data_IF_757167361914
#
_entry.id   IF_757167361914
#
_cell.length_a   1.000
_cell.length_b   1.000
_cell.length_c   1.000
_cell.angle_alpha   90.00
_cell.angle_beta   90.00
_cell.angle_gamma   90.00
#
_symmetry.space_group_name_H-M   'P 1'
#
loop_
_entity.id
_entity.type
_entity.pdbx_description
1 polymer ?
#
# COMPACT_ATOMS: atom_id res chain seq x y z
N UNK A 1 -20.87 4.95 -5.69
CA UNK A 1 -19.11 4.87 -5.04
C UNK A 1 -19.65 3.34 -4.51
N UNK A 2 -18.80 2.24 -5.26
CA UNK A 2 -18.97 0.98 -5.15
C UNK A 2 -18.45 0.16 -3.93
N UNK A 3 -19.23 0.08 -2.52
CA UNK A 3 -18.60 -0.56 -1.21
C UNK A 3 -17.17 -1.26 -1.69
N UNK A 4 -16.38 0.05 -0.94
CA UNK A 4 -15.05 -1.33 -0.63
C UNK A 4 -15.40 -2.30 0.13
N UNK A 5 -15.65 -3.74 -0.65
CA UNK A 5 -15.82 -4.53 0.51
C UNK A 5 -14.36 -5.45 0.96
N UNK A 6 -14.58 -5.72 1.71
CA UNK A 6 -13.13 -6.02 2.57
C UNK A 6 -13.14 -7.65 2.25
N UNK A 7 -11.79 -8.27 1.74
CA UNK A 7 -11.68 -9.78 1.78
C UNK A 7 -10.30 -10.24 2.58
N UNK A 8 -10.53 -11.29 3.11
CA UNK A 8 -9.60 -11.73 3.86
C UNK A 8 -10.10 -13.31 3.76
N UNK A 9 -9.13 -14.00 3.83
CA UNK A 9 -9.52 -15.85 4.24
C UNK A 9 -8.21 -15.73 5.22
N UNK A 10 -7.93 -14.87 6.23
CA UNK A 10 -6.83 -15.00 7.15
C UNK A 10 -7.79 -15.38 8.51
N UNK A 11 -7.09 -16.67 9.70
CA UNK A 11 -8.03 -16.75 10.55
C UNK A 11 -7.69 -15.92 11.59
N UNK A 12 -6.48 -15.09 11.59
CA UNK A 12 -6.23 -13.88 12.46
C UNK A 12 -7.24 -12.74 12.04
N UNK A 13 -7.69 -12.33 11.10
CA UNK A 13 -8.62 -11.35 10.44
C UNK A 13 -9.99 -11.78 10.92
N UNK A 14 -10.60 -13.16 10.99
CA UNK A 14 -12.01 -13.85 11.10
C UNK A 14 -12.16 -13.41 12.83
N UNK A 15 -11.04 -14.09 13.20
CA UNK A 15 -11.18 -13.38 14.97
C UNK A 15 -11.11 -12.12 15.24
N UNK A 16 -11.11 -11.23 14.64
CA UNK A 16 -11.11 -9.78 14.76
C UNK A 16 -12.38 -9.53 14.04
N UNK A 17 -12.88 -10.02 13.12
CA UNK A 17 -14.62 -9.55 12.44
C UNK A 17 -15.31 -10.64 13.70
N UNK A 18 -15.23 -11.97 14.41
CA UNK A 18 -16.05 -12.15 15.55
C UNK A 18 -15.90 -11.53 16.26
N UNK A 19 -14.65 -11.21 16.81
CA UNK A 19 -14.80 -10.19 18.00
C UNK A 19 -15.80 -9.03 17.71
N UNK A 20 -14.82 -7.77 16.86
CA UNK A 20 -16.06 -7.08 16.54
C UNK A 20 -17.52 -6.98 16.29
N UNK A 21 -17.49 -8.23 15.65
CA UNK A 21 -19.30 -8.45 15.77
C UNK A 21 -20.08 -8.84 17.16
N UNK A 22 -18.99 -9.72 17.37
CA UNK A 22 -19.87 -9.99 19.29
C UNK A 22 -20.01 -8.15 20.10
N UNK A 23 -19.00 -7.57 19.93
CA UNK A 23 -19.24 -6.23 20.56
C UNK A 23 -20.33 -5.31 20.28
N UNK A 24 -21.44 -5.94 19.22
CA UNK A 24 -23.13 -5.25 19.32
C UNK A 24 -23.82 -6.20 19.94
N UNK A 25 -23.30 -7.25 20.20
CA UNK A 25 -24.72 -7.81 20.92
C UNK A 25 -23.98 -7.52 22.53
N UNK A 26 -23.08 -7.71 22.75
CA UNK A 26 -22.78 -6.90 24.26
C UNK A 26 -22.75 -5.61 24.63
N UNK A 27 -23.01 -4.78 23.62
CA UNK A 27 -23.10 -3.32 23.30
C UNK A 27 -22.10 -2.74 24.17
N UNK A 28 -20.32 -3.19 23.76
CA UNK A 28 -19.41 -2.79 24.95
C UNK A 28 -18.52 -2.38 23.60
N UNK A 29 -17.72 -0.98 24.14
CA UNK A 29 -16.35 -0.25 23.62
C UNK A 29 -15.53 -1.72 23.07
N UNK A 30 -14.69 -1.22 21.57
CA UNK A 30 -13.64 -2.01 20.93
C UNK A 30 -12.64 -0.99 20.48
N UNK A 31 -11.33 -1.15 20.46
CA UNK A 31 -10.16 -0.61 19.89
C UNK A 31 -9.64 -1.47 18.92
N UNK A 32 -9.36 -1.11 17.98
CA UNK A 32 -8.77 -1.99 16.34
C UNK A 32 -7.35 -0.89 16.29
N UNK A 33 -6.73 -1.45 16.39
CA UNK A 33 -4.51 -1.20 16.37
C UNK A 33 -4.44 -1.34 15.11
N UNK A 34 -3.50 -0.94 14.51
CA UNK A 34 -2.79 -1.44 13.61
C UNK A 34 -2.06 -0.39 12.92
N UNK A 35 -0.92 -0.96 11.83
CA UNK A 35 -0.59 0.34 11.22
C UNK A 35 -1.17 0.62 9.96
N UNK A 36 -0.61 2.12 9.09
CA UNK A 36 -1.76 2.25 8.44
C UNK A 36 -1.87 1.82 7.12
N UNK A 37 -3.21 1.95 6.42
CA UNK A 37 -3.32 1.31 5.20
C UNK A 37 -3.24 -0.57 5.30
N UNK A 38 -3.45 -0.89 6.74
CA UNK A 38 -4.03 -2.43 6.61
C UNK A 38 -4.99 -2.95 6.06
N UNK A 39 -5.77 -1.43 6.24
CA UNK A 39 -7.42 -2.53 5.44
C UNK A 39 -8.46 -1.94 7.05
N UNK A 40 -7.66 -1.54 8.17
CA UNK A 40 -8.71 -1.27 9.23
C UNK A 40 -10.17 -0.64 9.07
N UNK A 41 -10.32 0.95 8.25
CA UNK A 41 -11.39 1.49 8.32
C UNK A 41 -12.29 0.20 6.96
N UNK A 42 -11.91 -0.26 6.05
CA UNK A 42 -12.20 -0.71 5.22
C UNK A 42 -13.41 -2.39 5.81
N UNK A 43 -12.82 -3.07 6.49
CA UNK A 43 -13.25 -3.96 7.55
C UNK A 43 -14.27 -3.01 8.53
N UNK A 44 -14.33 -2.24 9.15
CA UNK A 44 -15.29 -1.79 10.21
C UNK A 44 -16.36 -1.13 9.56
N UNK A 45 -16.44 -0.49 7.61
CA UNK A 45 -16.75 -0.46 7.40
C UNK A 45 -17.80 -1.33 6.66
N UNK A 46 -17.37 -2.39 6.38
CA UNK A 46 -17.75 -3.48 6.23
C UNK A 46 -18.62 -4.17 6.77
N UNK A 47 -18.44 -4.16 8.06
CA UNK A 47 -19.03 -4.70 9.29
C UNK A 47 -20.48 -4.32 9.79
N UNK A 48 -20.28 -3.01 9.58
CA UNK A 48 -21.11 -1.88 9.96
C UNK A 48 -21.12 -0.59 9.52
N UNK A 49 -21.97 -1.30 8.12
CA UNK A 49 -21.77 0.04 6.93
C UNK A 49 -23.23 1.63 7.62
N UNK A 50 -23.78 1.17 8.17
CA UNK A 50 -24.83 1.64 9.00
C UNK A 50 -24.92 2.66 10.18
N UNK A 51 -23.51 2.48 10.10
CA UNK A 51 -23.22 3.38 11.31
C UNK A 51 -22.42 4.74 11.67
N UNK A 52 -22.76 5.62 12.26
CA UNK A 52 -22.18 6.83 12.43
C UNK A 52 -20.56 6.74 12.12
N UNK A 53 -19.98 7.50 11.13
CA UNK A 53 -18.47 7.56 11.16
C UNK A 53 -18.08 8.96 11.78
N UNK A 54 -16.83 9.12 12.35
CA UNK A 54 -16.22 10.62 12.91
C UNK A 54 -15.03 10.18 12.70
N UNK A 55 -14.04 11.88 12.37
CA UNK A 55 -12.85 11.69 12.31
C UNK A 55 -11.96 12.26 13.59
N UNK A 56 -11.47 12.00 14.48
CA UNK A 56 -10.82 12.53 15.32
C UNK A 56 -9.96 13.65 15.48
N UNK A 57 -9.88 13.78 14.29
CA UNK A 57 -9.06 15.35 13.77
C UNK A 57 -9.98 16.03 13.75
N UNK A 58 -11.68 16.07 14.17
CA UNK A 58 -12.59 16.95 14.34
C UNK A 58 -13.00 16.80 15.75
N UNK A 59 -12.45 17.29 16.47
CA UNK A 59 -12.97 17.69 17.82
C UNK A 59 -14.57 18.26 18.02
N UNK A 60 -15.07 19.08 17.34
CA UNK A 60 -16.35 19.31 17.59
C UNK A 60 -17.66 18.49 16.87
N UNK A 61 -16.85 17.92 15.84
CA UNK A 61 -18.03 16.81 15.49
C UNK A 61 -17.79 15.57 16.23
N UNK A 62 -17.03 15.45 16.43
CA UNK A 62 -16.65 14.16 17.66
C UNK A 62 -17.37 14.65 18.95
N UNK A 63 -17.47 15.71 19.87
CA UNK A 63 -18.05 15.84 20.47
C UNK A 63 -19.59 16.04 19.88
N UNK A 64 -20.28 16.66 19.29
CA UNK A 64 -21.50 16.26 18.92
C UNK A 64 -22.02 14.47 18.88
N UNK A 65 -21.06 14.23 18.28
CA UNK A 65 -21.37 12.81 17.86
C UNK A 65 -21.52 11.88 18.90
N UNK A 66 -20.50 12.28 19.63
CA UNK A 66 -20.50 11.50 21.13
C UNK A 66 -22.25 11.92 22.19
N UNK A 67 -22.46 13.33 21.96
CA UNK A 67 -23.74 13.25 22.59
C UNK A 67 -24.68 12.72 21.80
N UNK A 68 -24.88 12.74 20.77
CA UNK A 68 -26.43 12.48 20.00
C UNK A 68 -26.11 11.06 19.47
N UNK A 69 -25.08 10.08 20.01
CA UNK A 69 -24.95 9.06 19.29
C UNK A 69 -25.34 7.74 20.57
N UNK A 70 -25.46 6.62 20.37
CA UNK A 70 -24.93 5.58 21.00
C UNK A 70 -24.43 4.36 20.40
N UNK A 71 -24.30 4.66 19.60
CA UNK A 71 -23.58 3.31 18.40
C UNK A 71 -22.43 4.35 17.57
N UNK A 72 -20.86 4.38 17.42
CA UNK A 72 -19.99 5.42 16.97
C UNK A 72 -19.25 4.43 16.58
N UNK A 73 -18.53 5.34 15.64
CA UNK A 73 -16.97 4.57 15.00
C UNK A 73 -16.32 5.42 14.82
N UNK A 74 -15.06 5.33 15.37
CA UNK A 74 -14.45 7.04 15.32
C UNK A 74 -12.75 6.29 15.00
N UNK A 75 -12.43 7.57 13.68
CA UNK A 75 -11.42 7.16 13.16
C UNK A 75 -10.12 8.20 13.50
N UNK A 76 -8.93 7.57 13.40
CA UNK A 76 -7.75 8.51 14.07
C UNK A 76 -7.68 8.90 15.56
N UNK A 77 -8.24 7.65 16.31
CA UNK A 77 -8.51 7.71 17.59
C UNK A 77 -7.03 8.20 18.35
N UNK A 78 -5.69 7.57 17.74
CA UNK A 78 -4.80 8.10 18.15
C UNK A 78 -4.24 9.65 18.90
N UNK A 79 -5.40 10.44 17.24
CA UNK A 79 -5.14 12.22 18.03
C UNK A 79 -5.87 12.50 18.87
N UNK A 80 -6.91 12.10 19.61
CA UNK A 80 -7.59 12.55 21.04
C UNK A 80 -6.38 12.78 22.24
N UNK A 81 -5.94 14.22 22.11
CA UNK A 81 -5.40 14.25 23.50
C UNK A 81 -5.91 13.93 24.71
N UNK A 82 -7.01 14.12 24.81
CA UNK A 82 -7.57 14.52 26.26
C UNK A 82 -9.30 13.18 26.17
N UNK A 83 -8.70 11.98 26.04
CA UNK A 83 -9.61 10.76 25.72
C UNK A 83 -10.09 10.72 26.96
N UNK A 84 -9.26 10.71 28.10
CA UNK A 84 -9.84 10.39 29.23
C UNK A 84 -11.14 10.83 29.70
N UNK A 85 -11.39 12.32 29.35
CA UNK A 85 -12.38 12.85 29.22
C UNK A 85 -13.98 12.64 28.72
N UNK A 86 -13.60 12.08 27.41
CA UNK A 86 -14.81 11.03 26.46
C UNK A 86 -15.81 10.69 27.80
N UNK A 87 -16.89 10.39 27.07
CA UNK A 87 -17.72 9.74 28.01
C UNK A 87 -18.49 8.81 27.16
N UNK A 88 -17.97 7.54 27.86
CA UNK A 88 -17.96 6.18 26.84
C UNK A 88 -19.65 5.64 27.51
N UNK A 89 -20.21 6.10 28.49
CA UNK A 89 -20.78 5.48 29.29
C UNK A 89 -22.11 5.38 28.78
N UNK A 90 -23.04 3.67 28.48
CA UNK A 90 -24.14 3.61 28.00
C UNK A 90 -23.68 3.18 26.33
N UNK A 91 -22.73 3.64 25.87
CA UNK A 91 -22.09 3.72 24.33
C UNK A 91 -21.11 2.62 23.91
N UNK A 92 -21.75 2.45 23.09
CA UNK A 92 -20.81 1.39 21.77
C UNK A 92 -19.92 1.63 20.50
N UNK A 93 -18.41 1.86 21.09
CA UNK A 93 -17.80 2.67 20.46
C UNK A 93 -16.37 1.54 20.06
N UNK A 94 -16.59 1.66 18.57
CA UNK A 94 -15.37 1.04 17.77
C UNK A 94 -14.36 2.38 17.63
N UNK A 95 -13.63 2.52 18.38
CA UNK A 95 -12.54 2.98 17.58
C UNK A 95 -11.63 2.73 16.99
N UNK A 96 -10.69 3.37 15.99
CA UNK A 96 -9.40 2.99 14.86
C UNK A 96 -8.36 3.83 15.03
N UNK A 97 -7.32 3.00 15.63
CA UNK A 97 -6.12 3.82 15.73
C UNK A 97 -4.85 2.97 15.23
N UNK A 98 -3.88 3.96 14.51
CA UNK A 98 -2.94 3.28 13.80
C UNK A 98 -2.10 3.25 15.13
N UNK A 99 -1.82 3.74 15.94
CA UNK A 99 -1.35 3.35 16.78
C UNK A 99 -1.91 3.59 18.72
N UNK A 100 -0.97 3.48 19.76
CA UNK A 100 -1.38 3.48 21.02
C UNK A 100 -0.44 3.61 21.71
N UNK A 101 -0.21 4.98 22.83
CA UNK A 101 0.89 5.49 23.19
C UNK A 101 0.90 5.05 24.58
N UNK A 102 -0.67 4.74 25.47
CA UNK A 102 -0.53 5.34 26.88
C UNK A 102 -1.99 3.46 27.20
N UNK A 103 -1.62 2.11 26.98
CA UNK A 103 -1.98 1.26 26.87
C UNK A 103 -3.30 0.98 28.10
N UNK A 104 -2.62 1.26 29.55
CA UNK A 104 -3.35 1.01 30.99
C UNK A 104 -4.74 2.01 30.76
N UNK A 105 -4.35 3.36 30.27
CA UNK A 105 -5.39 4.52 30.36
C UNK A 105 -6.98 3.82 28.76
N UNK A 106 -6.02 3.40 28.10
CA UNK A 106 -7.03 3.05 26.97
C UNK A 106 -7.56 1.39 27.60
N UNK A 107 -6.89 0.77 27.97
CA UNK A 107 -7.07 -0.69 28.45
C UNK A 107 -9.03 -0.66 29.11
N UNK A 108 -9.33 0.82 30.08
CA UNK A 108 -9.70 1.02 30.87
C UNK A 108 -11.26 1.26 30.23
N UNK A 109 -11.35 2.11 29.29
CA UNK A 109 -12.19 2.14 28.41
C UNK A 109 -12.39 1.67 27.05
N UNK A 110 -11.96 0.23 27.04
CA UNK A 110 -12.12 -0.42 25.70
C UNK A 110 -12.59 -1.99 26.20
N UNK A 111 -13.64 -2.62 26.23
CA UNK A 111 -13.55 -4.21 26.72
C UNK A 111 -12.86 -4.76 26.10
N UNK A 112 -12.61 -4.65 24.72
CA UNK A 112 -11.69 -5.14 23.99
C UNK A 112 -10.77 -4.48 22.77
N UNK A 113 -9.76 -5.28 22.84
CA UNK A 113 -8.64 -4.42 21.90
C UNK A 113 -7.84 -5.53 20.66
N UNK A 114 -7.94 -4.97 19.61
CA UNK A 114 -7.65 -6.30 18.31
C UNK A 114 -6.17 -5.11 17.98
N UNK A 115 -5.91 -5.95 17.52
CA UNK A 115 -4.26 -5.57 16.14
C UNK A 115 -4.75 -5.84 15.34
N UNK A 116 -4.83 -5.15 14.36
CA UNK A 116 -4.68 -5.52 12.54
C UNK A 116 -3.32 -5.81 12.19
N UNK A 117 -3.04 -7.17 11.64
CA UNK A 117 -1.56 -7.30 11.49
C UNK A 117 -1.05 -6.47 9.86
N UNK A 118 0.22 -6.60 9.98
CA UNK A 118 0.90 -5.84 8.66
C UNK A 118 0.62 -6.76 7.41
N UNK A 119 0.51 -6.19 6.12
CA UNK A 119 0.55 -6.97 5.15
C UNK A 119 1.30 -8.11 5.09
N UNK A 120 2.51 -8.05 5.58
CA UNK A 120 3.64 -9.21 5.50
C UNK A 120 3.71 -10.21 6.54
N UNK A 121 2.62 -9.89 7.45
CA UNK A 121 2.12 -10.70 8.23
C UNK A 121 1.36 -11.58 8.08
N UNK A 122 0.51 -11.06 7.19
CA UNK A 122 -0.86 -12.07 6.45
C UNK A 122 -0.76 -13.21 5.77
N UNK A 123 -1.54 -14.22 6.05
CA UNK A 123 -1.76 -15.45 5.51
C UNK A 123 -2.56 -15.22 4.22
N UNK A 124 -3.09 -14.36 4.46
CA UNK A 124 -4.49 -13.91 2.68
C UNK A 124 -3.45 -12.61 1.88
N UNK A 125 -1.91 -12.44 1.71
CA UNK A 125 -1.56 -12.22 1.39
C UNK A 125 -1.98 -12.47 -0.78
N UNK A 126 -1.63 -13.12 -0.95
CA UNK A 126 -1.37 -14.01 -2.16
C UNK A 126 -2.85 -13.26 -2.55
N UNK A 127 -4.03 -14.01 -1.95
CA UNK A 127 -5.43 -13.53 -2.17
C UNK A 127 -5.00 -11.76 -2.45
N UNK A 128 -4.99 -11.18 -1.53
CA UNK A 128 -5.14 -10.17 -2.07
C UNK A 128 -4.60 -8.85 -3.08
N UNK A 129 -3.25 -9.85 -3.33
CA UNK A 129 -2.40 -9.49 -4.44
C UNK A 129 -3.73 -9.78 -5.75
N UNK A 130 -3.63 -10.90 -5.93
CA UNK A 130 -4.91 -11.67 -7.04
C UNK A 130 -5.68 -10.27 -7.18
N UNK A 131 -6.47 -10.62 -6.00
CA UNK A 131 -7.65 -9.38 -6.42
C UNK A 131 -7.45 -7.78 -6.32
N UNK A 132 -6.44 -6.82 -5.95
CA UNK A 132 -5.56 -5.96 -6.41
C UNK A 132 -5.40 -5.90 -7.73
N UNK A 133 -4.72 -6.75 -8.12
CA UNK A 133 -4.01 -7.11 -9.87
C UNK A 133 -5.45 -6.89 -10.33
N UNK A 134 -6.02 -7.97 -10.65
CA UNK A 134 -7.53 -7.83 -11.53
C UNK A 134 -7.96 -6.62 -10.69
N UNK A 135 -8.73 -6.19 -10.10
CA UNK A 135 -9.14 -4.55 -10.00
C UNK A 135 -8.34 -3.73 -11.06
N UNK A 136 -7.23 -3.68 -11.00
CA UNK A 136 -6.16 -2.71 -11.48
C UNK A 136 -6.08 -2.87 -13.27
N UNK A 137 -6.10 -4.16 -13.14
CA UNK A 137 -6.10 -4.85 -14.59
C UNK A 137 -7.52 -4.41 -15.38
N UNK A 138 -8.70 -4.31 -14.74
CA UNK A 138 -10.23 -3.80 -15.34
C UNK A 138 -10.08 -2.27 -15.46
N UNK A 139 -9.40 -1.65 -14.13
CA UNK A 139 -9.08 -0.38 -14.23
C UNK A 139 -8.55 0.33 -15.42
N UNK A 140 -7.24 -0.52 -15.82
CA UNK A 140 -6.56 -0.01 -17.19
C UNK A 140 -6.97 -0.58 -18.47
N UNK A 141 -8.41 -1.40 -18.32
CA UNK A 141 -8.75 -2.06 -19.82
C UNK A 141 -8.02 -3.07 -20.52
N UNK A 142 -7.17 -3.65 -19.66
CA UNK A 142 -6.00 -4.63 -19.95
C UNK A 142 -6.77 -6.54 -20.01
N UNK A 143 -7.10 -6.69 -21.19
CA UNK A 143 -8.00 -7.62 -21.26
C UNK A 143 -7.57 -9.04 -21.72
N UNK A 144 -5.68 -8.92 -21.47
CA UNK A 144 -4.69 -10.66 -20.97
C UNK A 144 -4.17 -10.18 -19.86
N UNK A 145 -4.29 -11.83 -19.36
CA UNK A 145 -3.71 -12.31 -18.25
C UNK A 145 -1.96 -11.84 -18.03
N UNK A 146 -1.78 -10.78 -17.30
CA UNK A 146 -0.37 -10.56 -16.87
C UNK A 146 0.12 -11.10 -15.74
N UNK A 147 1.42 -11.92 -15.59
CA UNK A 147 1.85 -12.49 -14.86
C UNK A 147 3.32 -11.00 -14.07
N UNK A 148 2.81 -11.14 -12.85
CA UNK A 148 3.62 -10.46 -11.65
C UNK A 148 4.37 -11.63 -11.37
N UNK A 149 6.05 -11.09 -10.60
CA UNK A 149 6.60 -11.93 -9.92
C UNK A 149 6.65 -11.14 -8.18
N UNK A 150 5.83 -12.25 -7.17
CA UNK A 150 4.95 -11.57 -6.39
C UNK A 150 6.34 -11.24 -5.12
N UNK A 151 7.33 -11.69 -5.85
CA UNK A 151 8.75 -11.52 -4.73
C UNK A 151 9.55 -9.76 -4.95
N UNK A 152 8.34 -8.89 -5.50
CA UNK A 152 9.12 -7.61 -6.10
C UNK A 152 8.29 -6.59 -5.65
N UNK A 153 6.91 -6.89 -5.19
CA UNK A 153 6.19 -6.49 -4.97
C UNK A 153 6.37 -5.37 -2.70
N UNK A 154 6.26 -4.39 -3.27
CA UNK A 154 6.34 -3.64 -1.82
C UNK A 154 5.42 -3.57 -1.30
N UNK A 155 5.68 -3.76 0.41
CA UNK A 155 4.39 -4.25 1.25
C UNK A 155 4.75 -2.75 2.57
N UNK A 156 5.73 -1.99 2.33
CA UNK A 156 6.09 -1.02 3.24
C UNK A 156 5.51 -0.40 3.99
N UNK A 157 4.47 0.18 3.14
CA UNK A 157 3.29 0.87 3.55
C UNK A 157 1.56 0.05 3.10
N UNK A 158 2.36 -1.22 2.94
CA UNK A 158 0.91 -2.13 3.03
C UNK A 158 -0.25 -2.15 2.01
N UNK A 159 -1.24 -1.65 2.19
CA UNK A 159 -1.98 -1.70 0.96
C UNK A 159 -1.63 -0.81 -0.07
N UNK A 160 -1.23 0.27 0.42
CA UNK A 160 -0.90 1.19 -0.04
C UNK A 160 0.31 1.37 -1.13
N UNK A 161 1.38 0.82 -0.44
CA UNK A 161 2.53 0.47 -1.87
C UNK A 161 2.29 -0.59 -2.35
N UNK A 162 1.69 -1.61 -1.78
CA UNK A 162 1.38 -2.89 -2.88
C UNK A 162 0.55 -2.55 -3.98
N UNK A 163 -0.71 -1.53 -3.80
CA UNK A 163 -1.34 -1.36 -5.25
C UNK A 163 -0.69 -0.50 -5.84
N UNK A 164 0.54 0.98 -5.20
CA UNK A 164 1.38 1.71 -6.27
C UNK A 164 2.18 0.24 -6.93
N UNK A 165 2.80 -0.44 -6.23
CA UNK A 165 3.85 -1.61 -6.91
C UNK A 165 2.61 -1.93 -8.23
N UNK A 166 1.67 -2.67 -8.03
CA UNK A 166 1.34 -3.19 -8.93
C UNK A 166 1.11 -2.26 -9.75
N UNK A 167 0.75 -1.10 -9.92
CA UNK A 167 -0.26 -0.32 -11.35
C UNK A 167 1.23 0.14 -11.92
N UNK A 168 2.32 0.51 -10.92
CA UNK A 168 3.85 0.67 -11.77
C UNK A 168 4.21 -0.72 -12.64
N UNK A 169 3.83 -1.87 -12.26
CA UNK A 169 4.30 -3.23 -12.69
C UNK A 169 3.68 -3.53 -14.08
N UNK A 170 2.07 -3.35 -14.12
CA UNK A 170 1.08 -3.53 -15.15
C UNK A 170 1.59 -2.74 -16.14
N UNK A 171 1.47 -0.89 -15.65
CA UNK A 171 1.84 0.10 -16.58
C UNK A 171 3.20 -0.55 -17.56
N UNK A 172 4.24 -0.99 -17.14
CA UNK A 172 5.73 -1.06 -17.50
C UNK A 172 4.94 -2.46 -18.27
N UNK A 173 4.18 -2.65 -17.97
CA UNK A 173 4.44 -4.24 -19.11
C UNK A 173 3.72 -4.29 -20.22
N UNK A 174 2.48 -2.94 -20.25
CA UNK A 174 1.98 -2.40 -21.23
C UNK A 174 2.52 -1.44 -22.15
N UNK A 175 3.65 -0.97 -21.93
CA UNK A 175 4.58 0.14 -22.41
C UNK A 175 4.86 -0.46 -24.10
N UNK A 176 5.03 0.44 -25.14
CA UNK A 176 5.33 -0.23 -26.10
C UNK A 176 6.41 1.01 -26.74
N UNK A 177 7.30 0.57 -27.58
CA UNK A 177 8.37 1.39 -28.09
C UNK A 177 8.37 3.01 -28.30
N UNK A 178 6.94 3.03 -29.00
CA UNK A 178 6.74 4.45 -28.99
C UNK A 178 6.40 5.40 -27.34
N UNK A 179 5.99 4.65 -26.79
CA UNK A 179 5.34 5.59 -25.45
C UNK A 179 6.91 5.23 -24.68
N UNK A 180 7.28 4.26 -25.04
CA UNK A 180 8.82 4.42 -23.95
C UNK A 180 9.65 5.62 -24.38
N UNK A 181 9.87 5.91 -25.68
CA UNK A 181 10.39 7.26 -26.70
C UNK A 181 9.80 8.62 -26.17
N UNK A 182 8.88 8.25 -26.17
CA UNK A 182 7.27 9.39 -26.02
C UNK A 182 8.00 9.83 -24.20
N UNK A 183 7.87 9.16 -23.43
CA UNK A 183 8.38 9.11 -21.78
C UNK A 183 9.86 10.05 -22.10
N UNK A 184 10.56 9.37 -22.14
CA UNK A 184 12.26 9.78 -22.41
C UNK A 184 12.30 11.35 -22.69
N UNK A 185 12.03 11.37 -24.36
CA UNK A 185 11.53 12.71 -24.71
C UNK A 185 11.44 13.60 -24.02
N UNK A 186 9.94 13.51 -23.44
CA UNK A 186 9.15 14.69 -22.10
C UNK A 186 9.99 14.57 -20.99
N UNK A 187 10.81 13.77 -20.18
CA UNK A 187 11.54 13.72 -19.29
C UNK A 187 12.86 14.47 -19.91
N UNK A 188 13.54 14.82 -20.71
CA UNK A 188 14.33 14.88 -21.70
C UNK A 188 14.37 16.58 -22.07
N UNK A 189 12.76 16.61 -22.11
CA UNK A 189 12.69 18.64 -22.92
C UNK A 189 12.72 19.11 -21.75
N UNK A 190 12.21 18.48 -20.34
CA UNK A 190 12.03 19.25 -19.05
C UNK A 190 13.45 19.41 -18.36
N UNK A 191 14.40 18.47 -18.75
CA UNK A 191 16.17 18.51 -17.89
C UNK A 191 17.24 18.60 -19.05
N UNK A 192 17.34 18.59 -19.93
CA UNK A 192 18.33 19.08 -20.74
C UNK A 192 18.63 20.29 -20.69
N UNK A 193 20.08 21.12 -20.23
CA UNK A 193 20.52 21.77 -19.68
C UNK A 193 21.73 21.86 -20.06
N UNK A 194 22.77 22.69 -19.78
CA UNK A 194 24.27 23.05 -19.88
C UNK A 194 25.20 22.38 -21.13
N UNK A 195 26.48 22.25 -21.31
CA UNK A 195 27.34 22.34 -22.48
C UNK A 195 27.42 19.98 -22.62
N UNK A 196 27.11 19.78 -21.86
CA UNK A 196 28.07 17.81 -21.69
C UNK A 196 26.16 17.00 -21.95
N UNK A 197 25.29 17.77 -21.69
CA UNK A 197 24.02 16.92 -21.87
C UNK A 197 24.10 15.23 -22.44
N UNK A 198 24.39 14.90 -23.70
CA UNK A 198 24.48 14.26 -23.88
C UNK A 198 25.07 13.08 -23.46
N UNK A 199 26.56 13.52 -22.96
CA UNK A 199 27.03 12.53 -21.69
C UNK A 199 26.24 11.98 -20.71
N UNK A 200 25.44 13.28 -20.33
CA UNK A 200 24.94 13.28 -18.81
C UNK A 200 23.91 12.08 -18.84
N UNK A 201 22.98 12.60 -20.23
CA UNK A 201 21.61 11.51 -20.41
C UNK A 201 22.26 10.36 -21.48
N UNK A 202 23.19 9.96 -21.88
CA UNK A 202 23.29 8.42 -22.49
C UNK A 202 23.28 7.71 -21.31
N UNK A 203 24.16 7.64 -20.12
CA UNK A 203 23.65 6.85 -19.36
C UNK A 203 22.11 6.29 -18.82
N UNK A 204 21.08 7.11 -19.22
CA UNK A 204 19.39 6.28 -18.88
C UNK A 204 19.52 5.53 -20.04
N UNK A 205 20.02 5.31 -21.07
CA UNK A 205 20.48 4.18 -22.22
C UNK A 205 21.20 3.12 -22.35
N UNK A 206 22.43 3.52 -21.79
CA UNK A 206 23.30 3.00 -21.70
C UNK A 206 23.17 1.35 -20.39
N UNK A 207 23.45 2.42 -19.19
CA UNK A 207 23.34 1.73 -18.04
C UNK A 207 21.90 0.44 -18.00
N UNK A 208 20.75 1.43 -18.39
CA UNK A 208 19.79 -0.03 -18.17
C UNK A 208 20.06 -1.10 -19.38
N UNK A 209 20.28 -0.77 -20.27
CA UNK A 209 20.53 -1.83 -21.20
C UNK A 209 22.03 -2.77 -20.75
N UNK A 210 22.43 -2.41 -20.56
CA UNK A 210 23.42 -3.04 -19.96
C UNK A 210 23.12 -4.00 -18.66
N UNK A 211 22.91 -3.55 -17.69
CA UNK A 211 22.32 -4.23 -16.28
C UNK A 211 21.52 -5.41 -17.16
N UNK A 212 20.29 -5.11 -17.83
CA UNK A 212 19.47 -5.98 -18.29
C UNK A 212 20.01 -6.82 -18.84
N UNK A 213 20.80 -6.58 -19.75
CA UNK A 213 21.89 -7.93 -20.28
C UNK A 213 22.71 -8.39 -19.36
N UNK A 214 23.58 -7.98 -18.90
CA UNK A 214 23.70 -9.19 -17.33
C UNK A 214 22.88 -9.98 -17.27
N UNK A 215 22.01 -9.13 -15.99
CA UNK A 215 21.32 -10.30 -16.03
C UNK A 215 20.36 -11.24 -16.55
N UNK A 216 19.90 -10.91 -17.84
CA UNK A 216 19.52 -11.90 -18.76
C UNK A 216 20.54 -13.20 -19.19
N UNK A 217 21.90 -12.48 -19.60
CA UNK A 217 22.87 -13.72 -20.29
C UNK A 217 23.43 -13.81 -19.51
N UNK A 218 24.11 -13.45 -18.29
CA UNK A 218 24.71 -14.15 -17.26
C UNK A 218 26.20 -14.19 -17.62
N UNK A 219 26.37 -14.02 -18.84
CA UNK A 219 27.90 -13.79 -19.49
C UNK A 219 28.00 -12.45 -19.93
N UNK A 220 29.38 -12.03 -19.80
CA UNK A 220 29.92 -10.47 -20.21
C UNK A 220 30.08 -10.91 -21.60
N UNK A 221 31.03 -12.02 -22.18
CA UNK A 221 31.25 -12.33 -23.66
C UNK A 221 29.68 -13.02 -24.44
N UNK A 222 29.09 -13.06 -24.05
CA UNK A 222 27.88 -13.00 -24.28
C UNK A 222 26.83 -12.39 -25.21
N UNK A 223 27.05 -11.22 -23.74
CA UNK A 223 26.29 -9.97 -23.79
C UNK A 223 27.53 -9.29 -24.95
N UNK A 224 28.51 -8.84 -24.69
CA UNK A 224 29.38 -8.14 -25.61
C UNK A 224 29.02 -8.73 -27.09
N UNK A 225 28.97 -9.96 -27.52
CA UNK A 225 28.35 -10.43 -29.04
C UNK A 225 26.54 -9.82 -29.28
N UNK A 226 25.70 -10.19 -28.45
CA UNK A 226 24.32 -9.48 -28.23
C UNK A 226 24.52 -8.13 -28.63
N UNK A 227 25.10 -7.07 -27.99
CA UNK A 227 25.33 -5.95 -28.22
C UNK A 227 26.12 -5.20 -29.24
N UNK A 228 26.92 -6.01 -30.08
CA UNK A 228 27.63 -5.89 -30.68
C UNK A 228 28.89 -5.02 -30.70
N UNK A 229 29.31 -5.41 -29.35
CA UNK A 229 30.91 -4.46 -28.77
C UNK A 229 31.38 -5.19 -28.40
N UNK A 230 32.74 -4.52 -28.98
CA UNK A 230 34.20 -5.22 -28.65
C UNK A 230 34.05 -5.62 -26.87
N UNK A 231 34.51 -6.50 -26.33
CA UNK A 231 34.55 -7.29 -24.65
C UNK A 231 35.11 -5.82 -24.29
N UNK A 232 36.25 -5.68 -24.51
CA UNK A 232 37.14 -4.70 -23.63
C UNK A 232 36.14 -2.87 -23.27
N UNK A 233 35.53 -2.96 -24.85
CA UNK A 233 34.55 -1.56 -24.32
C UNK A 233 33.49 -2.01 -23.58
N UNK A 234 32.88 -3.28 -23.83
CA UNK A 234 31.72 -3.84 -22.38
C UNK A 234 32.52 -3.55 -21.30
N UNK A 235 33.22 -4.09 -20.85
CA UNK A 235 34.21 -4.10 -19.44
C UNK A 235 34.47 -3.05 -19.14
N UNK A 236 34.59 -1.65 -20.04
CA UNK A 236 34.68 -0.52 -19.66
C UNK A 236 33.65 0.18 -19.57
N UNK A 237 32.35 0.37 -20.37
CA UNK A 237 31.35 0.23 -19.80
C UNK A 237 30.60 0.18 -18.50
N UNK A 238 31.02 -1.08 -18.53
CA UNK A 238 30.49 -1.97 -16.96
C UNK A 238 31.22 -1.46 -15.76
N UNK A 239 32.28 -0.77 -15.97
CA UNK A 239 33.37 -0.18 -14.79
C UNK A 239 32.74 1.53 -14.88
N UNK A 240 32.55 1.62 -16.05
CA UNK A 240 32.09 3.40 -15.71
C UNK A 240 30.66 4.09 -15.44
N UNK A 241 29.78 2.61 -15.20
CA UNK A 241 28.44 2.09 -14.36
C UNK A 241 28.34 1.95 -13.27
N UNK A 242 29.12 1.21 -12.77
CA UNK A 242 29.50 0.97 -11.41
C UNK A 242 28.57 -0.49 -11.46
N UNK A 243 28.39 -1.68 -12.86
CA UNK A 243 27.76 -2.66 -12.45
C UNK A 243 28.46 -4.06 -12.30
N UNK A 244 29.72 -3.81 -11.53
CA UNK A 244 30.47 -4.89 -11.31
C UNK A 244 30.25 -6.03 -10.64
#
# INVERSE_FOLDING_TARGET
MKSVQFLSNSPQIDNIVKGLTLTKSLFVSSLLVGERYTGKRSLVKTLFPDSTYVDANNSEELSIALENNHELIIYNFEKIIDFENLNFENKRIIAIANHIENSSKIKKKFAFIYTMPSLCEREDLILLIDYFQDNIQKELMLDYPIEIEHSQLDLTENIRSLKASLYKRLIHKTLNNEEIKEILYNYLYEHIEGNNAYREYLCLYEKPLIEAGLKKYKSQLKLSHVLGLNRNTLRKKIQEHGLD
#
